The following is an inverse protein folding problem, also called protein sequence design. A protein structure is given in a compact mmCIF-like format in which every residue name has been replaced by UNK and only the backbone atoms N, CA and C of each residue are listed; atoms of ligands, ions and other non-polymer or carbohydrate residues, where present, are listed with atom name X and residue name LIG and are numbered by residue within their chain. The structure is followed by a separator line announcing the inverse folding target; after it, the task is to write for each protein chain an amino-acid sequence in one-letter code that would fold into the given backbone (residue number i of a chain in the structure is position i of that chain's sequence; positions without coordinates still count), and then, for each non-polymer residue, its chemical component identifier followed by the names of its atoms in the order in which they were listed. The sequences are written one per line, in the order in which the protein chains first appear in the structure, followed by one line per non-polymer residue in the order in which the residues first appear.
data_IF_370794488862
#
_entry.id   IF_370794488862
#
_cell.length_a   1.000
_cell.length_b   1.000
_cell.length_c   1.000
_cell.angle_alpha   90.00
_cell.angle_beta   90.00
_cell.angle_gamma   90.00
#
_symmetry.space_group_name_H-M   'P 1'
#
loop_
_entity.id
_entity.type
_entity.pdbx_description
1 polymer ?
#
# COMPACT_ATOMS: atom_id res chain seq x y z
N UNK A 1 -28.28 8.43 1.54
CA UNK A 1 -26.33 8.22 2.07
C UNK A 1 -26.02 9.22 0.77
N UNK A 2 -25.07 10.11 0.92
CA UNK A 2 -25.27 11.68 1.68
C UNK A 2 -24.06 12.21 1.14
N UNK A 3 -23.82 13.07 0.41
CA UNK A 3 -22.63 13.39 -0.18
C UNK A 3 -21.29 13.40 0.70
N UNK A 4 -21.47 14.12 1.51
CA UNK A 4 -20.05 13.69 2.85
C UNK A 4 -19.94 12.69 2.63
N UNK A 5 -20.24 10.83 2.78
CA UNK A 5 -19.81 9.71 2.89
C UNK A 5 -19.17 10.03 1.52
N UNK A 6 -19.59 9.73 0.17
CA UNK A 6 -18.18 10.08 -0.70
C UNK A 6 -17.49 10.94 -1.06
N UNK A 7 -17.19 11.95 -0.17
CA UNK A 7 -16.28 12.90 0.06
C UNK A 7 -15.05 12.53 0.61
N UNK A 8 -15.92 11.79 1.84
CA UNK A 8 -14.96 11.06 2.99
C UNK A 8 -14.16 10.21 2.42
N UNK A 9 -14.52 8.92 1.96
CA UNK A 9 -13.95 7.82 1.13
C UNK A 9 -13.06 8.83 0.03
N UNK A 10 -13.17 9.32 -1.05
CA UNK A 10 -12.58 9.75 -1.77
C UNK A 10 -11.22 10.36 -0.99
N UNK A 11 -11.43 10.58 0.31
CA UNK A 11 -10.30 11.48 0.69
C UNK A 11 -9.56 10.36 1.51
N UNK A 12 -9.95 9.25 1.83
CA UNK A 12 -9.52 7.81 2.09
C UNK A 12 -8.91 7.53 0.85
N UNK A 13 -9.17 7.48 -0.02
CA UNK A 13 -8.27 7.06 -1.45
C UNK A 13 -7.08 7.60 -1.65
N UNK A 14 -7.42 8.82 -1.70
CA UNK A 14 -6.26 9.69 -1.95
C UNK A 14 -5.21 9.60 -1.29
N UNK A 15 -5.71 8.79 -0.07
CA UNK A 15 -4.12 9.12 1.35
C UNK A 15 -3.87 7.31 0.95
N UNK A 16 -4.73 6.79 0.13
CA UNK A 16 -4.21 5.35 0.09
C UNK A 16 -4.33 4.27 1.24
N UNK A 17 -5.36 4.63 2.05
CA UNK A 17 -6.00 4.08 2.92
C UNK A 17 -7.37 3.54 3.28
N UNK A 18 -7.82 2.60 1.52
CA UNK A 18 -9.52 2.34 1.35
C UNK A 18 -9.95 1.27 2.23
N UNK A 19 -9.00 0.58 3.37
CA UNK A 19 -9.61 -0.09 4.04
C UNK A 19 -9.89 0.27 5.34
N UNK A 20 -10.07 1.27 5.43
CA UNK A 20 -11.46 1.84 6.79
C UNK A 20 -12.51 2.57 6.53
N UNK A 21 -12.83 2.25 4.94
CA UNK A 21 -14.47 2.70 4.78
C UNK A 21 -15.15 1.22 5.32
N UNK A 22 -16.18 1.44 6.04
CA UNK A 22 -17.06 0.62 6.40
C UNK A 22 -17.81 0.50 5.17
N UNK A 23 -18.09 -0.81 4.48
CA UNK A 23 -18.53 -2.03 3.82
C UNK A 23 -17.87 -2.00 2.35
N UNK A 24 -15.82 -1.43 2.50
CA UNK A 24 -14.73 -2.01 1.43
C UNK A 24 -14.43 -3.37 1.32
N UNK A 25 -15.21 -3.96 0.33
CA UNK A 25 -15.17 -5.46 -0.15
C UNK A 25 -13.69 -5.40 -0.91
N UNK A 26 -12.82 -5.49 0.10
CA UNK A 26 -10.88 -5.47 -0.26
C UNK A 26 -10.66 -6.65 -1.63
N UNK A 27 -11.21 -7.39 -1.42
CA UNK A 27 -11.62 -8.96 -2.58
C UNK A 27 -12.08 -8.49 -4.11
N UNK A 28 -12.98 -7.40 -4.50
CA UNK A 28 -13.98 -7.27 -5.61
C UNK A 28 -13.52 -5.90 -6.07
N UNK A 29 -13.51 -4.99 -4.71
CA UNK A 29 -13.13 -3.59 -5.65
C UNK A 29 -11.58 -3.25 -6.06
N UNK A 30 -10.86 -3.95 -5.39
CA UNK A 30 -9.38 -3.90 -5.83
C UNK A 30 -9.09 -4.49 -7.24
N UNK A 31 -9.55 -5.57 -7.47
CA UNK A 31 -9.28 -6.14 -9.27
C UNK A 31 -10.23 -5.57 -9.69
N UNK A 32 -11.16 -4.98 -9.80
CA UNK A 32 -12.04 -4.02 -10.79
C UNK A 32 -11.44 -2.57 -11.57
N UNK A 33 -10.31 -2.41 -10.33
CA UNK A 33 -9.87 -0.95 -10.58
C UNK A 33 -8.43 -1.20 -11.06
N UNK A 34 -8.17 -3.17 -11.06
CA UNK A 34 -6.89 -3.03 -11.50
C UNK A 34 -6.70 -3.83 -12.97
N UNK A 35 -7.99 -3.83 -13.37
CA UNK A 35 -8.88 -4.49 -14.76
C UNK A 35 -7.58 -4.13 -15.81
N UNK A 36 -7.23 -2.84 -16.02
CA UNK A 36 -6.66 -2.40 -17.46
C UNK A 36 -5.25 -2.88 -17.18
N UNK A 37 -4.63 -3.45 -15.53
CA UNK A 37 -3.21 -3.96 -15.43
C UNK A 37 -3.61 -5.40 -16.06
N UNK A 38 -4.32 -5.91 -15.34
CA UNK A 38 -4.36 -6.92 -15.70
C UNK A 38 -5.00 -7.47 -16.88
N UNK A 39 -5.73 -6.93 -17.77
CA UNK A 39 -5.58 -6.90 -19.38
C UNK A 39 -4.29 -7.06 -19.86
N UNK A 40 -3.78 -6.20 -19.65
CA UNK A 40 -1.80 -6.10 -20.26
C UNK A 40 -1.39 -6.85 -19.89
N UNK A 41 -1.54 -7.62 -18.76
CA UNK A 41 -0.78 -8.49 -18.48
C UNK A 41 -1.28 -9.91 -18.64
N UNK A 42 -2.56 -10.01 -18.88
CA UNK A 42 -3.09 -11.34 -18.91
C UNK A 42 -2.71 -11.79 -20.95
N UNK A 43 -2.46 -10.33 -21.57
CA UNK A 43 -1.96 -10.48 -22.94
C UNK A 43 -0.66 -10.80 -23.51
N UNK A 44 0.38 -9.75 -22.55
CA UNK A 44 1.63 -10.15 -22.44
C UNK A 44 1.97 -11.43 -21.98
N UNK A 45 1.65 -11.95 -21.26
CA UNK A 45 1.86 -13.34 -20.84
C UNK A 45 1.34 -14.30 -21.36
N UNK A 46 0.09 -14.66 -22.35
CA UNK A 46 -0.07 -15.27 -23.14
C UNK A 46 1.06 -15.13 -24.56
N UNK A 47 1.59 -14.19 -24.89
CA UNK A 47 2.46 -13.89 -25.88
C UNK A 47 4.13 -14.48 -25.43
N UNK A 48 3.96 -14.81 -24.41
CA UNK A 48 5.09 -14.93 -23.77
C UNK A 48 5.73 -16.53 -24.33
N UNK A 49 4.66 -17.48 -24.59
CA UNK A 49 4.36 -18.61 -25.44
C UNK A 49 5.15 -19.00 -26.78
N UNK A 50 5.64 -17.64 -27.17
CA UNK A 50 6.46 -17.14 -28.54
C UNK A 50 7.82 -17.07 -28.59
N UNK A 51 8.22 -17.98 -29.15
CA UNK A 51 9.65 -18.60 -29.47
C UNK A 51 10.22 -17.26 -30.26
N UNK A 52 10.86 -15.99 -30.41
CA UNK A 52 10.82 -15.13 -31.44
C UNK A 52 12.63 -15.31 -31.78
N UNK A 53 12.90 -16.36 -31.40
CA UNK A 53 14.18 -16.81 -31.82
C UNK A 53 14.34 -18.09 -32.88
N UNK A 54 13.81 -19.33 -32.19
CA UNK A 54 14.30 -19.81 -32.97
C UNK A 54 12.98 -20.37 -34.11
N UNK A 55 12.48 -19.44 -34.29
CA UNK A 55 10.81 -19.72 -35.09
C UNK A 55 10.83 -18.84 -36.14
N UNK A 56 10.67 -19.29 -37.51
CA UNK A 56 9.94 -18.49 -38.31
C UNK A 56 8.98 -17.35 -38.73
N UNK A 57 9.18 -16.11 -39.10
CA UNK A 57 8.27 -15.18 -38.70
C UNK A 57 6.90 -15.45 -38.64
N UNK A 58 6.53 -16.34 -39.67
CA UNK A 58 5.43 -17.12 -39.97
C UNK A 58 4.39 -17.71 -38.85
N UNK A 59 5.59 -18.99 -38.25
CA UNK A 59 4.83 -19.47 -37.40
C UNK A 59 4.69 -18.88 -36.07
N UNK A 60 5.65 -17.60 -35.84
CA UNK A 60 5.34 -17.00 -34.54
C UNK A 60 3.75 -16.16 -34.71
N UNK A 61 3.19 -15.72 -36.00
CA UNK A 61 2.10 -14.95 -36.61
C UNK A 61 1.12 -15.90 -36.61
N UNK A 62 1.50 -16.91 -36.64
CA UNK A 62 0.15 -18.30 -36.46
C UNK A 62 -0.27 -18.92 -35.01
N UNK A 63 1.15 -18.81 -34.53
CA UNK A 63 0.90 -18.63 -32.56
C UNK A 63 0.57 -17.92 -31.72
N UNK A 64 1.24 -16.51 -32.55
CA UNK A 64 0.21 -15.43 -31.65
C UNK A 64 -1.48 -15.35 -32.04
N UNK A 65 -1.47 -15.60 -33.56
CA UNK A 65 -2.87 -15.58 -33.52
C UNK A 65 -3.61 -16.90 -33.13
N UNK A 66 -3.04 -17.85 -33.18
CA UNK A 66 -3.54 -18.96 -31.74
C UNK A 66 -3.97 -18.77 -30.63
N UNK A 67 -2.69 -17.87 -30.10
CA UNK A 67 -2.84 -17.13 -28.08
C UNK A 67 -4.08 -16.09 -28.54
N UNK A 68 -4.13 -15.37 -29.10
CA UNK A 68 -5.27 -14.40 -29.15
C UNK A 68 -6.84 -15.20 -29.08
N UNK A 69 -6.49 -16.32 -30.46
CA UNK A 69 -8.11 -17.01 -30.05
C UNK A 69 -8.51 -17.43 -29.07
N UNK A 70 -7.52 -18.00 -28.11
CA UNK A 70 -7.42 -19.14 -27.22
C UNK A 70 -7.78 -18.06 -25.93
N UNK A 71 -7.24 -16.97 -25.93
CA UNK A 71 -7.76 -15.76 -24.81
C UNK A 71 -9.23 -15.31 -25.04
N UNK A 72 -9.39 -15.25 -26.05
CA UNK A 72 -10.74 -14.62 -26.49
C UNK A 72 -11.54 -15.71 -26.14
N UNK A 73 -11.60 -16.87 -26.69
CA UNK A 73 -12.14 -18.41 -26.26
C UNK A 73 -12.51 -18.60 -24.87
N UNK A 74 -10.94 -18.30 -24.23
CA UNK A 74 -11.03 -18.66 -22.66
C UNK A 74 -12.03 -17.86 -21.75
N UNK A 75 -11.99 -16.55 -21.96
CA UNK A 75 -12.94 -14.88 -21.70
C UNK A 75 -13.99 -14.93 -22.30
N UNK A 76 -14.63 -15.21 -23.28
CA UNK A 76 -15.98 -15.63 -23.83
C UNK A 76 -16.44 -17.09 -23.25
N UNK A 77 -15.76 -17.90 -22.96
CA UNK A 77 -16.56 -18.89 -21.73
C UNK A 77 -16.62 -19.13 -20.62
N UNK A 78 -15.79 -18.10 -19.92
CA UNK A 78 -16.65 -17.38 -18.67
C UNK A 78 -17.47 -16.33 -19.25
N UNK A 79 -18.33 -15.69 -19.74
CA UNK A 79 -18.98 -14.84 -20.01
C UNK A 79 -19.99 -15.59 -20.56
N UNK A 80 -20.24 -16.59 -21.23
CA UNK A 80 -21.44 -17.65 -21.76
C UNK A 80 -21.49 -18.68 -20.32
N UNK A 81 -20.47 -18.99 -19.23
CA UNK A 81 -20.61 -19.78 -18.06
C UNK A 81 -21.37 -19.05 -17.26
N UNK A 82 -21.43 -17.92 -17.07
CA UNK A 82 -22.21 -16.76 -16.14
C UNK A 82 -23.28 -15.96 -16.51
N UNK A 83 -23.80 -16.82 -18.10
CA UNK A 83 -25.24 -16.48 -18.27
C UNK A 83 -24.84 -14.48 -19.11
N UNK A 84 -23.53 -13.84 -19.18
CA UNK A 84 -23.65 -12.46 -19.44
C UNK A 84 -23.27 -12.02 -20.89
N UNK A 85 -23.82 -11.07 -21.47
CA UNK A 85 -23.84 -11.07 -22.79
C UNK A 85 -21.85 -10.64 -23.00
N UNK A 86 -21.76 -11.56 -23.81
CA UNK A 86 -20.42 -11.91 -24.59
C UNK A 86 -19.67 -10.36 -24.95
N UNK A 87 -18.41 -9.65 -24.23
CA UNK A 87 -17.65 -8.46 -24.55
C UNK A 87 -18.65 -7.23 -23.50
N UNK A 88 -19.60 -7.39 -23.35
CA UNK A 88 -19.07 -6.32 -21.87
C UNK A 88 -18.40 -6.52 -20.57
N UNK A 89 -17.53 -4.74 -20.98
CA UNK A 89 -16.76 -4.85 -19.36
C UNK A 89 -17.27 -4.98 -17.83
N UNK A 90 -16.48 -6.40 -17.25
CA UNK A 90 -17.08 -7.05 -16.41
C UNK A 90 -17.23 -5.43 -15.16
N UNK A 91 -18.54 -5.74 -14.44
CA UNK A 91 -18.40 -4.31 -13.94
C UNK A 91 -17.39 -5.06 -12.01
N UNK A 92 -17.94 -6.53 -12.09
CA UNK A 92 -16.94 -7.08 -10.72
C UNK A 92 -15.69 -8.05 -11.08
N UNK A 93 -14.90 -8.40 -10.96
CA UNK A 93 -14.22 -9.45 -11.17
C UNK A 93 -14.43 -10.50 -9.48
N UNK A 94 -14.84 -11.90 -10.14
CA UNK A 94 -15.39 -13.20 -9.54
C UNK A 94 -14.10 -13.91 -9.56
N UNK A 95 -13.87 -15.01 -8.25
CA UNK A 95 -13.21 -15.89 -8.73
C UNK A 95 -12.83 -16.61 -9.85
N UNK A 96 -13.89 -16.52 -10.65
CA UNK A 96 -14.11 -17.72 -12.30
C UNK A 96 -13.06 -16.85 -12.48
N UNK A 97 -13.07 -15.41 -13.13
CA UNK A 97 -12.51 -14.12 -13.96
C UNK A 97 -11.11 -14.58 -13.26
N UNK A 98 -10.83 -14.87 -12.42
CA UNK A 98 -9.12 -14.84 -11.85
C UNK A 98 -8.71 -16.00 -11.79
N UNK A 99 -9.53 -17.13 -12.55
CA UNK A 99 -8.89 -18.04 -12.50
C UNK A 99 -9.14 -18.60 -14.12
N UNK A 100 -9.40 -17.89 -14.60
CA UNK A 100 -9.72 -17.89 -16.00
C UNK A 100 -8.09 -17.13 -16.59
N UNK A 101 -7.67 -15.73 -16.06
CA UNK A 101 -6.51 -15.42 -15.85
C UNK A 101 -5.46 -16.22 -15.68
N UNK A 102 -5.64 -17.67 -14.72
CA UNK A 102 -4.58 -18.16 -14.05
C UNK A 102 -4.34 -19.03 -15.41
N UNK A 103 -5.78 -19.81 -15.76
CA UNK A 103 -5.78 -21.12 -16.78
C UNK A 103 -5.41 -20.43 -17.70
N UNK A 104 -6.08 -19.64 -18.51
CA UNK A 104 -6.09 -19.33 -19.84
C UNK A 104 -5.03 -19.04 -20.87
N UNK A 105 -3.65 -18.74 -20.04
CA UNK A 105 -2.05 -18.45 -20.51
C UNK A 105 -1.97 -20.14 -20.41
N UNK A 106 -1.80 -20.84 -19.73
CA UNK A 106 -1.38 -22.01 -19.58
C UNK A 106 -2.09 -23.09 -20.91
N UNK A 107 -3.03 -23.23 -21.14
CA UNK A 107 -4.03 -24.12 -22.23
C UNK A 107 -3.00 -24.00 -23.08
N UNK A 108 -3.01 -23.42 -24.10
CA UNK A 108 -1.71 -23.51 -25.00
C UNK A 108 -0.44 -24.00 -24.82
N UNK A 109 0.09 -24.31 -23.91
CA UNK A 109 1.39 -24.28 -23.91
C UNK A 109 0.64 -26.18 -23.24
N UNK A 110 -0.06 -26.22 -22.66
CA UNK A 110 -0.55 -27.79 -22.31
C UNK A 110 -1.28 -28.31 -23.68
N UNK A 111 -1.39 -27.93 -24.64
CA UNK A 111 -2.04 -28.49 -25.71
C UNK A 111 -1.12 -28.95 -26.78
N UNK A 112 0.32 -27.98 -26.48
CA UNK A 112 1.52 -28.55 -27.70
C UNK A 112 1.94 -29.66 -26.38
N UNK A 113 1.49 -30.32 -26.05
CA UNK A 113 2.02 -31.33 -24.97
C UNK A 113 3.60 -31.08 -24.08
N UNK A 114 3.80 -28.92 -24.00
CA UNK A 114 4.62 -28.66 -23.16
C UNK A 114 3.88 -28.61 -21.71
N UNK A 115 4.11 -29.66 -20.73
CA UNK A 115 3.75 -29.50 -19.78
C UNK A 115 4.42 -28.61 -18.57
N UNK A 116 5.80 -28.76 -19.01
CA UNK A 116 6.52 -27.40 -17.58
C UNK A 116 6.56 -26.26 -17.95
N UNK A 117 5.71 -25.94 -19.23
CA UNK A 117 5.96 -24.10 -19.82
C UNK A 117 4.34 -24.01 -19.22
N UNK A 118 3.59 -25.21 -19.37
CA UNK A 118 2.32 -24.89 -18.79
C UNK A 118 1.78 -24.94 -17.47
N UNK A 119 2.93 -25.27 -16.42
CA UNK A 119 3.06 -25.36 -15.15
C UNK A 119 3.40 -24.27 -14.85
N UNK A 120 5.00 -23.58 -15.94
CA UNK A 120 5.32 -22.38 -15.45
C UNK A 120 4.66 -21.26 -15.14
N UNK A 121 3.38 -21.20 -16.24
CA UNK A 121 2.31 -20.16 -17.00
C UNK A 121 1.59 -20.08 -15.30
N UNK A 122 1.41 -21.22 -15.01
CA UNK A 122 0.45 -21.23 -14.07
C UNK A 122 1.07 -20.27 -12.63
N UNK A 123 2.47 -20.39 -12.55
CA UNK A 123 2.99 -20.15 -11.06
C UNK A 123 2.88 -18.92 -11.01
N UNK A 124 3.67 -18.07 -12.69
CA UNK A 124 3.61 -16.92 -12.82
C UNK A 124 2.51 -16.00 -13.17
N UNK A 125 1.53 -16.72 -13.78
CA UNK A 125 -0.06 -16.17 -12.97
C UNK A 125 -0.35 -15.96 -11.70
N UNK A 126 -0.22 -16.94 -11.24
CA UNK A 126 -0.41 -16.71 -9.53
C UNK A 126 0.57 -15.69 -9.25
N UNK A 127 1.75 -15.77 -9.06
CA UNK A 127 2.57 -14.86 -8.50
C UNK A 127 2.27 -12.74 -9.43
N UNK A 128 2.07 -12.97 -10.06
CA UNK A 128 1.11 -11.81 -11.14
C UNK A 128 0.48 -11.31 -10.19
N UNK A 129 -0.68 -12.16 -10.15
CA UNK A 129 -2.16 -12.35 -9.29
C UNK A 129 -1.64 -11.65 -7.91
N UNK A 130 -0.71 -12.52 -6.90
CA UNK A 130 -0.57 -11.88 -6.19
C UNK A 130 0.47 -10.82 -5.69
N UNK A 131 1.10 -10.36 -7.04
CA UNK A 131 1.95 -8.87 -7.25
C UNK A 131 1.26 -7.79 -7.21
N UNK A 132 -0.40 -8.07 -8.26
CA UNK A 132 -1.16 -7.09 -8.13
C UNK A 132 -1.78 -6.72 -7.20
N UNK A 133 -2.47 -8.19 -6.20
CA UNK A 133 -3.01 -7.49 -5.21
C UNK A 133 -2.35 -6.95 -4.58
N UNK A 134 -1.03 -7.25 -3.87
CA UNK A 134 -0.51 -6.24 -2.78
C UNK A 134 -0.30 -5.11 -3.15
N UNK A 135 -0.03 -4.70 -4.31
CA UNK A 135 0.23 -3.47 -4.77
C UNK A 135 -0.60 -2.72 -4.95
N UNK A 136 -1.97 -3.44 -5.53
CA UNK A 136 -3.11 -2.43 -5.29
C UNK A 136 -3.87 -2.49 -4.03
N UNK A 137 -3.55 -3.47 -2.82
CA UNK A 137 -4.55 -3.78 -1.78
C UNK A 137 -3.95 -2.70 -1.12
N UNK A 138 -2.83 -1.98 -0.84
CA UNK A 138 -1.83 -1.26 -0.26
C UNK A 138 -1.31 0.14 -0.85
N UNK A 139 -1.84 0.02 -2.02
CA UNK A 139 -1.79 1.51 -2.60
C UNK A 139 -0.30 2.07 -2.78
N UNK A 140 0.48 1.20 -3.30
CA UNK A 140 2.07 1.16 -2.99
C UNK A 140 1.68 2.43 -3.82
N UNK A 141 1.44 2.84 -4.96
CA UNK A 141 1.89 3.35 -5.79
C UNK A 141 1.75 5.15 -5.56
N UNK A 142 0.40 5.27 -4.48
CA UNK A 142 0.05 6.19 -3.49
C UNK A 142 0.92 6.98 -2.85
N UNK A 143 1.37 5.89 -1.82
CA UNK A 143 2.10 5.85 -0.50
C UNK A 143 3.87 5.64 -1.52
N UNK A 144 4.05 5.85 -2.37
CA UNK A 144 5.59 6.01 -3.29
C UNK A 144 5.17 7.38 -3.98
N UNK A 145 4.21 7.68 -4.32
CA UNK A 145 3.98 9.01 -5.01
C UNK A 145 3.86 10.69 -3.96
N UNK A 146 3.58 9.91 -2.47
CA UNK A 146 3.26 10.68 -1.85
C UNK A 146 4.74 10.47 -0.52
N UNK A 147 5.84 9.59 -0.56
CA UNK A 147 7.13 9.08 0.06
C UNK A 147 7.85 9.87 -0.79
N UNK A 148 7.84 9.83 -2.15
CA UNK A 148 8.65 10.32 -3.34
C UNK A 148 8.90 12.34 -2.98
N UNK A 149 7.65 12.84 -3.15
CA UNK A 149 7.13 14.07 -2.93
C UNK A 149 7.72 14.37 -1.46
N UNK A 150 7.26 14.01 -0.17
CA UNK A 150 7.96 14.31 0.70
C UNK A 150 9.48 14.15 0.87
N UNK A 151 10.29 13.23 0.20
CA UNK A 151 11.44 12.99 0.26
C UNK A 151 12.31 14.09 -0.66
N UNK A 152 11.74 14.47 -1.38
CA UNK A 152 12.24 15.26 -2.58
C UNK A 152 12.26 16.55 -1.72
N UNK A 153 10.93 16.99 -1.00
CA UNK A 153 11.03 18.12 -0.08
C UNK A 153 11.95 17.96 0.60
N UNK A 154 12.37 16.97 1.49
CA UNK A 154 13.39 16.78 2.79
C UNK A 154 15.36 16.97 1.94
N UNK A 155 15.06 16.66 0.80
CA UNK A 155 16.07 16.19 0.11
C UNK A 155 16.87 17.86 -0.33
N UNK A 156 15.58 18.57 -0.72
CA UNK A 156 15.84 20.30 -0.68
C UNK A 156 16.12 20.92 0.63
N UNK A 157 15.79 20.44 1.69
CA UNK A 157 16.55 21.35 2.65
C UNK A 157 18.19 20.33 2.86
N UNK A 158 17.93 18.81 3.21
CA UNK A 158 19.28 18.95 3.47
C UNK A 158 20.06 19.17 1.94
N UNK A 159 20.01 19.80 1.04
CA UNK A 159 20.90 19.93 0.05
C UNK A 159 21.20 21.14 0.45
N UNK A 160 20.60 21.90 1.36
CA UNK A 160 20.72 23.71 1.14
C UNK A 160 22.05 23.70 2.58
N UNK A 161 21.64 22.27 3.38
CA UNK A 161 22.72 22.66 4.41
C UNK A 161 24.16 21.55 3.99
N UNK A 162 24.35 20.70 2.99
CA UNK A 162 25.08 20.12 2.29
C UNK A 162 25.80 21.19 1.43
N UNK A 163 25.24 22.06 0.66
CA UNK A 163 26.29 22.99 0.23
C UNK A 163 26.83 24.01 1.07
N UNK A 164 26.23 24.28 2.09
CA UNK A 164 26.77 25.32 3.30
C UNK A 164 27.87 24.75 3.76
N UNK A 165 27.52 23.38 4.24
CA UNK A 165 28.56 22.87 5.11
C UNK A 165 30.26 22.07 4.18
N UNK A 166 29.49 22.02 2.91
CA UNK A 166 30.76 21.51 1.53
C UNK A 166 32.00 22.12 1.74
N UNK A 167 31.97 23.27 2.22
CA UNK A 167 33.79 23.67 1.66
C UNK A 167 33.77 23.54 2.90
N UNK A 168 33.56 23.56 4.44
CA UNK A 168 34.42 23.07 4.95
C UNK A 168 34.92 21.61 5.29
N UNK A 169 33.97 21.12 4.86
CA UNK A 169 34.10 19.47 4.48
C UNK A 169 35.15 19.37 3.42
N UNK A 170 35.34 20.34 2.54
CA UNK A 170 36.43 19.96 1.02
C UNK A 170 37.48 20.30 1.89
N UNK A 171 37.68 21.40 2.76
CA UNK A 171 38.96 21.91 3.21
C UNK A 171 39.55 20.89 4.33
N UNK A 172 38.36 20.03 5.12
CA UNK A 172 38.60 18.86 5.97
C UNK A 172 39.30 17.89 5.15
N UNK A 173 38.94 17.29 4.35
CA UNK A 173 39.65 16.02 2.99
C UNK A 173 39.82 16.55 2.59
N UNK A 174 40.53 17.69 1.90
CA UNK A 174 42.01 18.08 0.98
C UNK A 174 42.50 18.02 2.05
N UNK A 175 43.18 18.47 3.35
CA UNK A 175 43.83 18.40 4.42
C UNK A 175 43.95 17.04 4.92
N UNK A 176 42.79 16.32 4.81
CA UNK A 176 43.02 15.19 4.95
C UNK A 176 44.21 13.70 4.07
N UNK A 177 43.69 13.99 2.91
CA UNK A 177 44.13 13.62 1.56
C UNK A 177 45.34 14.01 0.94
N UNK A 178 46.03 15.31 1.53
CA UNK A 178 47.10 15.75 0.95
C UNK A 178 48.15 15.13 2.57
N UNK A 179 48.00 14.64 3.28
CA UNK A 179 48.59 14.03 3.85
C UNK A 179 48.65 12.42 3.97
N UNK A 180 50.22 12.49 3.60
CA UNK A 180 50.59 10.99 3.47
C UNK A 180 50.28 9.64 4.81
N UNK A 181 50.82 10.51 5.91
CA UNK A 181 50.79 9.71 6.59
C UNK A 181 49.55 8.93 7.19
N UNK A 182 48.06 9.75 6.99
CA UNK A 182 46.86 9.03 6.62
C UNK A 182 46.95 7.60 5.84
N UNK A 183 47.45 7.63 4.61
CA UNK A 183 47.13 6.64 3.59
C UNK A 183 48.09 5.70 4.17
N UNK A 184 49.08 5.98 4.41
CA UNK A 184 50.11 4.73 4.79
C UNK A 184 49.72 3.90 6.07
N UNK A 185 48.83 4.39 7.05
CA UNK A 185 48.34 3.89 7.81
C UNK A 185 47.24 2.58 7.59
N UNK A 186 46.52 3.57 6.13
CA UNK A 186 45.84 2.83 5.57
C UNK A 186 46.08 1.45 4.88
N UNK A 187 46.99 1.88 4.46
CA UNK A 187 47.61 0.92 2.81
C UNK A 187 48.42 -0.12 3.66
N UNK A 188 49.11 0.19 5.33
CA UNK A 188 49.20 -0.63 6.29
C UNK A 188 48.72 -2.08 6.59
N UNK A 189 46.89 -1.66 6.83
CA UNK A 189 45.80 -2.40 7.44
C UNK A 189 45.89 -3.77 6.51
N UNK A 190 46.36 -4.99 6.81
CA UNK A 190 46.17 -6.01 6.26
C UNK A 190 46.02 -6.98 7.10
N UNK A 191 44.84 -8.14 7.04
CA UNK A 191 45.03 -9.26 8.04
C UNK A 191 43.75 -8.73 8.95
N UNK A 192 44.10 -9.40 10.06
CA UNK A 192 42.87 -9.14 11.19
C UNK A 192 42.80 -7.85 11.69
N UNK A 193 43.59 -6.73 11.50
CA UNK A 193 43.97 -5.26 11.97
C UNK A 193 42.47 -4.69 10.62
N UNK A 194 42.66 -5.06 9.54
CA UNK A 194 41.62 -4.50 8.80
C UNK A 194 39.87 -4.81 8.90
N UNK A 195 40.31 -6.37 8.97
CA UNK A 195 38.44 -6.24 9.52
C UNK A 195 37.77 -5.87 10.67
N UNK A 196 38.54 -5.94 11.70
CA UNK A 196 38.58 -5.01 12.66
C UNK A 196 37.93 -4.23 12.97
N UNK A 197 38.51 -3.22 11.78
CA UNK A 197 38.59 -1.69 11.83
C UNK A 197 37.26 -1.46 11.53
N UNK A 198 37.23 -2.07 10.27
CA UNK A 198 35.09 -2.15 9.19
C UNK A 198 34.63 -2.36 9.84
N UNK A 199 34.53 -3.74 11.00
CA UNK A 199 33.58 -4.17 11.75
C UNK A 199 33.34 -3.09 13.07
N UNK A 200 34.67 -2.14 13.37
CA UNK A 200 34.04 -1.38 14.50
C UNK A 200 33.31 -0.29 13.57
N UNK A 201 33.56 -0.21 12.31
CA UNK A 201 32.69 1.27 11.64
C UNK A 201 31.30 1.00 11.96
N UNK A 202 31.35 -0.40 10.98
CA UNK A 202 29.66 -1.39 11.15
C UNK A 202 28.87 -1.28 12.27
N UNK A 203 29.68 -1.50 13.15
CA UNK A 203 28.94 -1.71 14.61
C UNK A 203 28.19 -0.50 14.94
N UNK A 204 29.01 0.76 15.13
CA UNK A 204 28.82 1.41 15.75
C UNK A 204 27.86 2.56 14.42
N UNK A 205 27.82 2.11 13.25
CA UNK A 205 26.59 2.55 12.54
C UNK A 205 25.50 1.74 12.31
N UNK A 206 25.60 0.33 13.12
CA UNK A 206 24.69 -0.40 13.08
C UNK A 206 23.67 -0.25 14.32
N UNK A 207 24.67 -0.02 15.06
CA UNK A 207 23.83 0.51 16.80
C UNK A 207 23.12 1.88 16.76
N UNK A 208 23.61 2.82 16.23
CA UNK A 208 23.16 3.72 16.13
C UNK A 208 21.82 3.56 15.19
N UNK A 209 21.72 3.12 13.83
CA UNK A 209 20.38 3.24 13.30
C UNK A 209 19.36 2.17 14.06
N UNK A 210 19.70 1.51 15.03
CA UNK A 210 18.96 0.08 15.65
C UNK A 210 18.09 1.21 16.94
N UNK A 211 19.08 2.00 17.43
CA UNK A 211 19.10 3.11 18.45
C UNK A 211 17.58 4.29 17.75
N UNK A 212 17.93 4.55 16.89
CA UNK A 212 17.41 5.69 16.26
C UNK A 212 15.88 5.50 15.78
N UNK A 213 15.93 4.46 15.04
CA UNK A 213 14.50 3.92 14.76
C UNK A 213 13.46 3.84 15.39
N UNK A 214 13.44 2.87 16.68
CA UNK A 214 12.57 2.92 17.84
C UNK A 214 12.21 4.34 18.40
N UNK A 215 13.53 5.35 18.55
CA UNK A 215 12.80 7.06 19.40
C UNK A 215 12.28 7.63 18.15
N UNK A 216 12.10 7.18 16.77
CA UNK A 216 11.39 8.35 15.79
C UNK A 216 10.26 7.37 15.85
N UNK A 217 9.66 5.95 15.85
CA UNK A 217 8.53 5.61 16.44
C UNK A 217 7.74 6.17 17.35
N UNK A 218 8.57 5.94 18.29
CA UNK A 218 7.67 6.13 19.83
C UNK A 218 7.03 8.17 19.78
N UNK A 219 8.37 8.84 19.22
CA UNK A 219 7.40 10.37 18.91
C UNK A 219 5.92 10.35 17.92
N UNK A 220 6.06 9.47 16.73
CA UNK A 220 4.79 9.06 16.38
C UNK A 220 3.35 8.62 16.66
N UNK A 221 3.49 7.92 18.20
CA UNK A 221 2.26 7.18 18.60
C UNK A 221 2.33 7.53 20.26
N UNK A 222 2.73 9.41 20.43
CA UNK A 222 2.31 10.15 21.85
C UNK A 222 1.63 11.22 21.25
N UNK A 223 0.64 12.36 22.04
CA UNK A 223 -0.03 13.26 21.35
C UNK A 223 0.23 13.69 22.72
N UNK A 224 0.80 15.08 23.10
CA UNK A 224 0.67 15.84 24.55
C UNK A 224 -0.49 15.79 24.78
N UNK A 225 -1.20 16.26 23.85
CA UNK A 225 -2.87 16.88 24.25
C UNK A 225 -3.62 16.54 22.84
N UNK A 226 -5.28 16.35 23.52
CA UNK A 226 -6.13 16.16 22.73
C UNK A 226 -6.34 17.76 21.72
N UNK A 227 -5.98 19.03 22.11
CA UNK A 227 -5.79 19.71 21.23
C UNK A 227 -4.76 20.11 19.98
N UNK A 228 -3.81 19.17 20.53
CA UNK A 228 -2.45 19.04 19.20
C UNK A 228 -3.26 18.30 18.14
N UNK A 229 -3.92 17.13 18.42
CA UNK A 229 -4.67 16.24 17.96
C UNK A 229 -6.20 16.93 16.99
N UNK A 230 -6.98 18.00 17.39
CA UNK A 230 -7.19 18.85 17.21
C UNK A 230 -6.92 19.87 15.88
N UNK A 231 -5.54 20.00 15.98
CA UNK A 231 -4.80 20.69 14.97
C UNK A 231 -4.26 20.15 13.87
N UNK A 232 -4.04 18.44 14.09
CA UNK A 232 -3.79 17.83 13.46
C UNK A 232 -4.92 17.13 12.45
N UNK A 233 -6.11 16.79 13.54
CA UNK A 233 -7.14 16.98 12.34
C UNK A 233 -7.60 17.69 11.96
N UNK A 234 -7.57 18.67 11.72
CA UNK A 234 -7.85 20.40 11.20
C UNK A 234 -8.09 20.70 9.65
N UNK A 235 -7.05 19.43 9.18
CA UNK A 235 -6.51 19.38 7.75
C UNK A 235 -7.61 18.45 7.51
N UNK A 236 -8.11 17.56 8.25
CA UNK A 236 -8.94 15.89 7.69
C UNK A 236 -10.04 16.31 8.09
N UNK A 237 -11.43 15.97 7.40
CA UNK A 237 -12.74 15.94 7.42
C UNK A 237 -13.08 15.05 8.72
N UNK A 238 -12.25 14.52 9.68
CA UNK A 238 -13.18 13.78 10.77
C UNK A 238 -13.27 14.98 11.58
N UNK A 239 -13.15 16.06 11.88
CA UNK A 239 -13.60 16.69 12.51
C UNK A 239 -14.92 16.92 12.93
N UNK A 240 -15.67 16.13 12.58
CA UNK A 240 -17.25 16.12 12.91
C UNK A 240 -17.54 15.51 14.21
N UNK A 241 -17.26 14.47 15.03
CA UNK A 241 -17.76 14.57 15.93
C UNK A 241 -16.76 15.41 17.69
N UNK A 242 -16.03 15.28 17.25
CA UNK A 242 -15.22 15.56 18.62
C UNK A 242 -15.80 16.93 19.19
N UNK A 243 -16.33 18.04 18.81
CA UNK A 243 -17.11 18.76 19.46
C UNK A 243 -18.34 18.88 20.35
N UNK A 244 -19.15 17.29 19.53
CA UNK A 244 -19.81 17.14 20.52
C UNK A 244 -19.47 15.97 21.97
N UNK A 245 -18.14 15.42 21.31
CA UNK A 245 -17.68 14.78 22.98
C UNK A 245 -16.91 15.29 23.91
N UNK A 246 -16.47 16.75 23.83
CA UNK A 246 -16.11 17.30 24.98
C UNK A 246 -17.12 18.08 25.88
N UNK A 247 -18.27 18.59 24.87
CA UNK A 247 -18.92 19.70 25.13
C UNK A 247 -19.96 18.84 26.48
N UNK A 248 -20.52 17.33 26.40
CA UNK A 248 -21.26 16.58 26.58
C UNK A 248 -20.85 15.49 27.93
N UNK A 249 -19.74 15.53 28.64
CA UNK A 249 -19.06 14.99 29.23
C UNK A 249 -19.77 15.60 30.80
N UNK A 250 -19.85 16.95 30.74
CA UNK A 250 -20.56 17.27 31.86
C UNK A 250 -22.06 17.25 32.36
N UNK A 251 -23.00 16.88 31.63
CA UNK A 251 -24.08 16.08 32.05
C UNK A 251 -24.66 15.04 31.52
N UNK A 252 -23.37 13.75 31.33
CA UNK A 252 -23.62 12.65 30.70
C UNK A 252 -23.04 11.36 31.93
N UNK A 253 -22.36 12.07 32.71
CA UNK A 253 -21.48 11.38 33.27
C UNK A 253 -22.04 11.61 35.15
N UNK A 254 -23.25 11.40 35.24
CA UNK A 254 -23.63 11.68 36.60
C UNK A 254 -24.12 9.86 37.11
N UNK A 255 -23.63 8.87 36.29
CA UNK A 255 -23.54 7.74 36.60
C UNK A 255 -22.68 7.03 36.77
N UNK A 256 -22.25 6.38 37.97
CA UNK A 256 -21.02 5.89 38.58
C UNK A 256 -20.03 4.72 37.80
N UNK A 257 -19.39 4.58 37.02
CA UNK A 257 -18.70 3.86 36.22
C UNK A 257 -18.88 2.20 36.91
N UNK A 258 -18.81 1.04 36.29
CA UNK A 258 -19.17 0.29 37.28
C UNK A 258 -17.94 -0.65 36.84
N UNK A 259 -17.14 -0.89 38.41
CA UNK A 259 -15.65 -1.25 38.43
C UNK A 259 -15.33 -2.65 37.47
N UNK A 260 -14.07 -2.98 37.22
CA UNK A 260 -13.72 -3.65 36.40
C UNK A 260 -13.45 -4.68 36.85
N UNK A 261 -13.93 -5.78 37.92
CA UNK A 261 -14.70 -6.86 38.65
C UNK A 261 -15.73 -7.60 38.14
N UNK A 262 -16.65 -6.93 37.60
CA UNK A 262 -18.35 -7.70 37.12
C UNK A 262 -17.94 -8.70 35.89
N UNK A 263 -18.06 -10.03 35.80
CA UNK A 263 -17.91 -10.73 35.42
C UNK A 263 -18.85 -10.93 34.00
N UNK A 264 -18.45 -11.26 32.61
CA UNK A 264 -19.28 -11.05 31.18
C UNK A 264 -19.78 -12.35 31.43
N UNK A 265 -21.21 -12.32 31.57
CA UNK A 265 -22.66 -13.41 31.24
C UNK A 265 -23.27 -12.46 30.16
N UNK A 266 -23.43 -13.29 28.91
CA UNK A 266 -24.41 -13.13 28.27
C UNK A 266 -24.21 -11.60 26.93
N UNK A 267 -23.91 -12.80 25.37
CA UNK A 267 -24.36 -11.09 24.69
C UNK A 267 -25.99 -10.83 24.78
N UNK A 268 -25.54 -9.45 24.90
CA UNK A 268 -26.60 -8.27 24.81
C UNK A 268 -26.08 -7.18 24.43
N UNK A 269 -26.53 -6.82 23.06
CA UNK A 269 -26.31 -5.40 22.22
C UNK A 269 -26.22 -4.48 23.57
N UNK A 270 -24.57 -3.64 22.54
CA UNK A 270 -24.16 -2.19 23.17
C UNK A 270 -25.43 -1.16 22.97
N UNK A 271 -26.35 -1.19 24.51
CA UNK A 271 -27.41 -0.23 24.15
C UNK A 271 -26.94 1.42 23.86
N UNK A 272 -27.47 1.67 23.07
CA UNK A 272 -27.29 2.94 21.98
C UNK A 272 -27.92 4.14 23.15
N UNK A 273 -27.28 4.64 23.61
CA UNK A 273 -27.47 5.84 24.28
C UNK A 273 -27.98 7.25 23.33
N UNK A 274 -29.90 6.74 23.69
CA UNK A 274 -30.96 7.74 22.95
C UNK A 274 -30.58 8.85 23.32
N UNK A 275 -30.32 10.35 22.78
CA UNK A 275 -30.99 11.36 23.60
C UNK A 275 -31.55 11.76 23.59
N UNK A 276 -32.61 11.88 24.44
CA UNK A 276 -34.02 12.69 24.50
C UNK A 276 -33.95 14.18 23.89
N UNK A 277 -34.29 14.64 23.30
CA UNK A 277 -34.16 16.29 23.05
C UNK A 277 -35.34 17.15 24.20
N UNK A 278 -33.94 17.76 25.40
CA UNK A 278 -34.44 18.61 25.93
C UNK A 278 -35.84 19.32 25.74
N UNK A 279 -36.96 20.02 26.26
CA UNK A 279 -37.67 20.58 26.28
C UNK A 279 -37.59 22.23 25.65
N UNK A 280 -38.69 22.97 24.71
CA UNK A 280 -38.55 24.31 24.37
C UNK A 280 -39.25 25.32 25.06
N UNK A 281 -38.62 25.49 25.92
CA UNK A 281 -39.24 26.38 26.81
C UNK A 281 -39.44 27.99 25.94
N UNK A 282 -40.93 27.84 25.71
CA UNK A 282 -40.75 29.32 25.03
C UNK A 282 -42.22 29.90 26.01
N UNK A 283 -41.40 30.87 26.82
CA UNK A 283 -41.83 32.50 27.37
C UNK A 283 -42.90 32.97 26.13
N UNK A 284 -43.95 33.25 26.68
CA UNK A 284 -44.29 34.87 25.32
C UNK A 284 -45.31 35.45 26.67
N UNK A 285 -45.00 36.18 27.11
CA UNK A 285 -46.22 37.17 27.60
C UNK A 285 -46.92 37.82 27.10
N UNK A 286 -48.34 37.79 26.83
CA UNK A 286 -49.95 38.64 26.93
C UNK A 286 -51.06 37.90 26.90
#
# INVERSE_FOLDING_TARGET
MGARSAEVERWFMRRGVPHFIDDYTATTDIWTRSLPILFVVYVARGFNALDLYEWTWQRNLVAGAAVIVVLIVGWALTDVVRHRPVFRPPDVLGTPELAAFIIGPAVPSALFGQWGDAVQSLLEGAAALAIIYLVTSYAVFALLGWALRRSAAQLATLYRLVVRALPRLLLFTTFLFINAEVWQVAGGLVGPPYIATLAIFFLLGAVFVLSRVPALMRGLATFDDWTEIGELIDGTRCRSPSSRCSSRRSSCCSGSWPSPSTPRRGGRRWRTCTCSPAGTSADASS
#
